data_IF_316486989708
#
_entry.id   IF_316486989708
#
_cell.length_a   1.000
_cell.length_b   1.000
_cell.length_c   1.000
_cell.angle_alpha   90.00
_cell.angle_beta   90.00
_cell.angle_gamma   90.00
#
_symmetry.space_group_name_H-M   'P 1'
#
loop_
_entity.id
_entity.type
_entity.pdbx_description
1 polymer ?
#
# COMPACT_ATOMS: atom_id res chain seq x y z
N UNK A 1 44.12 -60.17 31.58
CA UNK A 1 43.41 -60.83 32.75
C UNK A 1 42.87 -59.45 33.22
N UNK A 2 43.73 -58.48 33.64
CA UNK A 2 43.41 -57.39 34.33
C UNK A 2 42.72 -56.26 33.53
N UNK A 3 43.06 -56.11 32.37
CA UNK A 3 42.53 -55.02 31.94
C UNK A 3 40.70 -54.92 31.56
N UNK A 4 40.68 -56.53 31.10
CA UNK A 4 39.12 -56.86 30.97
C UNK A 4 38.15 -56.96 31.90
N UNK A 5 38.49 -57.00 32.98
CA UNK A 5 38.03 -57.02 34.34
C UNK A 5 37.78 -55.40 34.80
N UNK A 6 38.74 -54.65 34.38
CA UNK A 6 38.10 -53.04 34.51
C UNK A 6 37.64 -52.43 32.97
N UNK A 7 37.72 -52.85 31.82
CA UNK A 7 36.51 -52.37 31.33
C UNK A 7 34.82 -53.12 31.55
N UNK A 8 35.14 -54.11 32.01
CA UNK A 8 33.86 -55.16 32.04
C UNK A 8 32.82 -53.92 33.64
N UNK A 9 33.38 -53.48 34.32
CA UNK A 9 33.88 -53.05 35.56
C UNK A 9 33.03 -51.34 35.34
N UNK A 10 33.77 -50.82 34.35
CA UNK A 10 33.73 -49.45 34.23
C UNK A 10 32.64 -49.27 33.27
N UNK A 11 32.21 -50.05 32.61
CA UNK A 11 30.40 -50.61 31.72
C UNK A 11 29.65 -50.63 32.85
N UNK A 12 29.62 -51.27 33.81
CA UNK A 12 28.37 -51.84 34.76
C UNK A 12 28.50 -50.24 35.97
N UNK A 13 29.28 -49.99 36.43
CA UNK A 13 29.30 -48.50 36.99
C UNK A 13 28.61 -47.24 36.27
N UNK A 14 28.59 -47.12 35.16
CA UNK A 14 28.20 -46.22 34.58
C UNK A 14 26.74 -46.42 33.68
N UNK A 15 25.73 -47.97 34.27
CA UNK A 15 24.56 -47.71 34.07
C UNK A 15 23.87 -47.49 32.76
N UNK A 16 24.61 -47.82 31.76
CA UNK A 16 24.32 -47.81 30.43
C UNK A 16 23.80 -49.22 29.74
N UNK A 17 23.17 -50.00 30.30
CA UNK A 17 22.59 -51.38 30.06
C UNK A 17 21.06 -50.54 30.10
N UNK A 18 20.39 -50.11 28.84
CA UNK A 18 18.78 -49.91 28.66
C UNK A 18 18.33 -51.36 27.81
N UNK A 19 17.75 -52.48 29.00
CA UNK A 19 17.51 -53.59 28.48
C UNK A 19 16.38 -53.47 27.25
N UNK A 20 15.62 -53.74 26.03
CA UNK A 20 15.49 -53.49 25.01
C UNK A 20 13.85 -52.86 24.96
N UNK A 21 13.55 -52.80 26.34
CA UNK A 21 11.98 -52.73 26.47
C UNK A 21 12.23 -50.78 26.71
N UNK A 22 13.35 -50.57 27.75
CA UNK A 22 13.89 -49.17 28.25
C UNK A 22 13.60 -48.14 26.76
N UNK A 23 14.72 -49.29 25.96
CA UNK A 23 15.53 -48.42 24.89
C UNK A 23 14.02 -47.74 23.69
N UNK A 24 13.24 -49.42 23.52
CA UNK A 24 11.89 -48.81 23.08
C UNK A 24 11.22 -47.96 23.33
N UNK A 25 10.94 -47.59 24.38
CA UNK A 25 9.99 -46.92 25.49
C UNK A 25 10.57 -45.52 24.90
N UNK A 26 11.90 -45.45 25.11
CA UNK A 26 12.73 -43.99 24.84
C UNK A 26 12.34 -43.84 23.75
N UNK A 27 12.85 -44.46 22.58
CA UNK A 27 12.79 -44.27 21.10
C UNK A 27 11.38 -43.82 20.59
N UNK A 28 10.29 -44.42 20.97
CA UNK A 28 8.90 -44.30 21.22
C UNK A 28 8.71 -42.29 21.95
N UNK A 29 9.10 -42.04 23.06
CA UNK A 29 8.97 -40.77 23.69
C UNK A 29 9.86 -39.77 22.53
N UNK A 30 11.16 -39.83 22.33
CA UNK A 30 11.09 -39.32 21.33
C UNK A 30 11.07 -39.36 19.84
N UNK A 31 10.84 -40.14 19.28
CA UNK A 31 9.75 -40.18 17.95
C UNK A 31 8.35 -39.50 18.00
N UNK A 32 7.55 -39.45 19.17
CA UNK A 32 6.59 -38.46 19.71
C UNK A 32 7.11 -37.23 20.05
N UNK A 33 7.60 -36.98 20.89
CA UNK A 33 8.65 -35.46 20.70
C UNK A 33 8.79 -34.98 19.36
N UNK A 34 9.71 -35.76 18.38
CA UNK A 34 9.80 -34.73 17.24
C UNK A 34 9.03 -34.83 16.19
N UNK A 35 7.51 -35.67 16.61
CA UNK A 35 6.17 -35.18 15.98
C UNK A 35 5.66 -33.87 15.99
N UNK A 36 5.87 -33.54 17.87
CA UNK A 36 5.09 -33.12 18.15
C UNK A 36 5.48 -31.24 17.84
N UNK A 37 7.01 -31.72 17.75
CA UNK A 37 7.91 -30.40 17.58
C UNK A 37 7.92 -29.85 16.09
N UNK A 38 8.18 -31.11 15.15
CA UNK A 38 7.62 -31.12 13.58
C UNK A 38 6.72 -30.34 13.42
N UNK A 39 5.11 -30.98 14.05
CA UNK A 39 3.85 -29.81 13.97
C UNK A 39 3.91 -28.53 14.41
N UNK A 40 4.59 -28.43 15.69
CA UNK A 40 4.29 -26.93 15.79
C UNK A 40 5.53 -25.80 15.11
N UNK A 41 6.90 -26.48 14.53
CA UNK A 41 7.20 -25.42 13.77
C UNK A 41 6.37 -25.57 12.57
N UNK A 42 5.82 -26.73 11.93
CA UNK A 42 4.95 -26.47 10.49
C UNK A 42 3.97 -25.27 10.58
N UNK A 43 3.59 -25.55 12.06
CA UNK A 43 2.03 -24.58 12.46
C UNK A 43 3.05 -23.17 12.76
N UNK A 44 4.02 -22.80 12.94
CA UNK A 44 4.84 -21.52 13.12
C UNK A 44 4.84 -21.21 12.10
N UNK A 45 5.49 -21.77 10.69
CA UNK A 45 6.26 -20.87 9.37
C UNK A 45 4.35 -21.18 9.00
N UNK A 46 3.38 -21.84 8.67
CA UNK A 46 2.19 -21.26 8.40
C UNK A 46 1.62 -20.42 9.14
N UNK A 47 1.58 -19.72 10.01
CA UNK A 47 0.87 -18.55 10.76
C UNK A 47 2.04 -17.41 10.47
N UNK A 48 3.18 -17.61 10.10
CA UNK A 48 4.39 -16.54 9.79
C UNK A 48 4.00 -16.25 8.20
N UNK A 49 4.15 -17.10 7.28
CA UNK A 49 3.54 -17.28 6.03
C UNK A 49 1.96 -16.28 5.85
N UNK A 50 0.72 -16.44 6.54
CA UNK A 50 -0.02 -16.01 6.73
C UNK A 50 -0.23 -14.66 7.09
N UNK A 51 0.50 -14.51 7.95
CA UNK A 51 0.63 -12.84 8.40
C UNK A 51 1.13 -12.35 7.44
N UNK A 52 2.64 -12.79 6.71
CA UNK A 52 2.75 -11.73 5.90
C UNK A 52 2.52 -11.66 4.32
N UNK A 53 1.15 -12.49 3.96
CA UNK A 53 0.07 -12.40 3.42
C UNK A 53 -0.54 -11.34 3.61
N UNK A 54 -1.34 -10.98 5.09
CA UNK A 54 -2.23 -10.29 5.68
C UNK A 54 -1.44 -9.42 5.92
N UNK A 55 -0.18 -8.41 5.60
CA UNK A 55 0.45 -7.86 5.63
C UNK A 55 0.45 -6.89 4.47
N UNK A 56 0.59 -7.31 3.67
CA UNK A 56 0.70 -7.65 1.78
C UNK A 56 -0.63 -7.13 1.59
N UNK A 57 -1.15 -7.94 1.52
CA UNK A 57 -3.10 -7.29 1.41
C UNK A 57 -3.43 -6.52 2.03
N UNK A 58 -3.28 -6.36 3.78
CA UNK A 58 -3.68 -4.70 3.79
C UNK A 58 -2.53 -3.63 3.35
N UNK A 59 -1.36 -3.78 3.09
CA UNK A 59 -0.30 -2.63 2.69
C UNK A 59 -1.20 -2.27 1.04
N UNK A 60 -1.20 -3.40 0.20
CA UNK A 60 -1.87 -3.26 -0.89
C UNK A 60 -3.07 -2.64 -0.67
N UNK A 61 -3.95 -2.89 -0.33
CA UNK A 61 -5.68 -2.36 0.06
C UNK A 61 -5.76 -0.86 0.61
N UNK A 62 -4.59 -0.78 1.32
CA UNK A 62 -3.85 0.68 2.18
C UNK A 62 -3.73 1.64 0.78
N UNK A 63 -2.63 1.54 -0.01
CA UNK A 63 -2.13 1.62 -1.42
C UNK A 63 -3.48 2.17 -2.50
N UNK A 64 -4.18 0.88 -2.26
CA UNK A 64 -5.28 1.30 -3.26
C UNK A 64 -6.47 2.53 -2.87
N UNK A 65 -6.46 2.20 -0.77
CA UNK A 65 -7.67 3.35 -0.96
C UNK A 65 -7.00 4.73 -0.69
N UNK A 66 -5.54 4.77 -0.71
CA UNK A 66 -4.74 5.66 -0.97
C UNK A 66 -4.99 6.62 -2.24
N UNK A 67 -4.84 5.69 -3.75
CA UNK A 67 -5.50 5.91 -4.75
C UNK A 67 -7.07 5.79 -4.96
N UNK A 68 -7.30 5.50 -4.03
CA UNK A 68 -9.48 5.50 -4.17
C UNK A 68 -9.28 7.22 -3.92
N UNK A 69 -8.49 8.26 -3.59
CA UNK A 69 -8.27 9.82 -3.10
C UNK A 69 -9.23 10.56 -4.00
N UNK A 70 -10.28 10.30 -5.16
CA UNK A 70 -10.83 10.83 -5.64
C UNK A 70 -12.44 10.96 -4.85
N UNK A 71 -12.65 11.80 -4.40
CA UNK A 71 -14.09 11.98 -3.95
C UNK A 71 -14.76 11.45 -4.30
N UNK A 72 -15.80 10.66 -4.76
CA UNK A 72 -16.94 10.38 -5.42
C UNK A 72 -18.13 11.58 -5.70
N UNK A 73 -18.13 12.39 -4.81
CA UNK A 73 -18.58 13.62 -4.50
C UNK A 73 -18.29 14.58 -5.81
N UNK A 74 -16.87 14.94 -6.13
CA UNK A 74 -15.82 15.44 -6.94
C UNK A 74 -16.04 14.78 -8.28
N UNK A 75 -16.37 13.54 -8.52
CA UNK A 75 -16.53 13.01 -9.57
C UNK A 75 -18.20 13.16 -10.30
N UNK A 76 -19.26 12.71 -9.55
CA UNK A 76 -20.45 13.21 -9.83
C UNK A 76 -20.50 14.49 -9.89
N UNK A 77 -20.23 15.34 -9.60
CA UNK A 77 -20.43 16.88 -10.02
C UNK A 77 -19.93 17.48 -10.84
N UNK A 78 -18.56 17.01 -10.92
CA UNK A 78 -17.93 17.07 -12.42
C UNK A 78 -18.62 17.15 -13.85
N UNK A 79 -18.72 15.29 -13.11
CA UNK A 79 -19.79 14.60 -14.27
C UNK A 79 -21.17 15.43 -14.55
N UNK A 80 -21.71 16.00 -13.97
CA UNK A 80 -23.36 16.88 -13.70
C UNK A 80 -22.76 18.61 -14.02
N UNK A 81 -21.66 18.64 -14.00
CA UNK A 81 -21.22 20.09 -14.33
C UNK A 81 -20.78 20.21 -15.73
N UNK A 82 -20.29 18.81 -16.45
CA UNK A 82 -19.57 18.63 -17.93
C UNK A 82 -21.12 18.31 -18.74
N UNK A 83 -21.95 17.62 -18.08
CA UNK A 83 -23.50 17.66 -18.72
C UNK A 83 -24.39 18.04 -19.02
N UNK A 84 -24.64 19.50 -17.88
CA UNK A 84 -24.76 20.66 -18.18
C UNK A 84 -23.90 21.76 -19.54
N UNK A 85 -22.88 21.64 -19.26
CA UNK A 85 -22.13 22.48 -20.52
C UNK A 85 -22.23 21.30 -21.87
N UNK A 86 -22.46 20.68 -21.83
CA UNK A 86 -22.45 19.87 -23.74
C UNK A 86 -23.69 20.79 -24.10
N UNK A 87 -24.75 21.27 -23.60
CA UNK A 87 -25.80 22.10 -24.58
C UNK A 87 -25.75 23.40 -24.53
N UNK A 88 -24.72 23.72 -23.66
CA UNK A 88 -24.13 25.21 -23.77
C UNK A 88 -22.52 25.11 -25.16
N UNK A 89 -21.94 24.59 -24.65
CA UNK A 89 -20.66 24.37 -25.58
C UNK A 89 -19.95 22.69 -25.32
N UNK A 90 -19.91 22.31 -26.22
CA UNK A 90 -19.64 20.38 -26.69
C UNK A 90 -18.59 20.90 -26.96
N UNK A 91 -17.93 21.75 -27.26
CA UNK A 91 -16.27 21.78 -27.42
C UNK A 91 -15.41 21.81 -25.84
N UNK A 92 -15.99 22.74 -25.38
CA UNK A 92 -15.27 22.97 -23.68
C UNK A 92 -15.70 21.53 -23.14
N UNK A 93 -16.70 20.89 -23.01
CA UNK A 93 -17.15 19.95 -22.68
C UNK A 93 -16.62 18.76 -23.21
N UNK A 94 -16.16 18.30 -24.38
CA UNK A 94 -15.34 17.24 -24.50
C UNK A 94 -13.70 17.80 -24.03
N UNK A 95 -13.35 18.78 -23.80
CA UNK A 95 -12.02 18.84 -23.06
C UNK A 95 -12.07 18.75 -21.91
N UNK A 96 -13.34 19.31 -21.23
CA UNK A 96 -13.38 18.89 -19.69
C UNK A 96 -13.35 17.17 -19.07
N UNK A 97 -13.74 16.76 -20.19
CA UNK A 97 -14.02 14.87 -20.58
C UNK A 97 -12.19 14.69 -20.61
N UNK A 98 -11.95 14.76 -21.40
CA UNK A 98 -10.48 14.53 -21.43
C UNK A 98 -9.56 14.75 -20.69
N UNK A 99 -9.57 16.66 -19.72
CA UNK A 99 -8.76 16.54 -18.51
C UNK A 99 -9.37 15.77 -17.36
N UNK A 100 -10.58 15.28 -17.05
CA UNK A 100 -11.15 14.04 -16.35
C UNK A 100 -10.68 13.15 -16.07
N UNK A 101 -11.02 12.64 -17.39
CA UNK A 101 -10.17 11.09 -17.94
C UNK A 101 -8.63 10.97 -17.90
N UNK A 102 -7.81 12.12 -17.49
CA UNK A 102 -6.29 12.62 -17.73
C UNK A 102 -6.49 12.54 -16.24
N UNK A 103 -6.78 12.98 -15.44
CA UNK A 103 -6.78 13.13 -14.20
C UNK A 103 -6.96 11.70 -13.10
N UNK A 104 -8.22 11.34 -13.66
CA UNK A 104 -8.23 9.93 -13.26
C UNK A 104 -7.32 8.90 -13.66
N UNK A 105 -6.85 8.51 -14.48
CA UNK A 105 -5.87 8.09 -14.99
C UNK A 105 -4.64 8.23 -14.24
N UNK A 106 -3.98 9.17 -13.64
CA UNK A 106 -2.98 9.79 -13.33
C UNK A 106 -3.35 9.20 -11.88
N UNK A 107 -4.02 9.84 -11.45
CA UNK A 107 -4.13 9.19 -9.80
C UNK A 107 -4.34 7.78 -9.76
N UNK A 108 -4.51 7.03 -10.63
CA UNK A 108 -4.75 5.18 -10.58
C UNK A 108 -3.02 5.19 -10.77
N UNK A 109 -2.63 6.03 -12.07
CA UNK A 109 -1.08 5.17 -12.60
C UNK A 109 0.33 5.58 -11.88
N UNK A 110 0.40 6.26 -10.97
CA UNK A 110 1.38 6.99 -9.86
C UNK A 110 1.88 5.84 -9.75
N UNK A 111 3.34 4.76 -10.42
CA UNK A 111 4.19 4.37 -9.75
C UNK A 111 5.58 5.04 -9.38
N UNK A 112 5.79 6.03 -10.35
CA UNK A 112 6.73 6.87 -10.11
C UNK A 112 6.97 8.19 -9.23
N UNK A 113 7.91 7.96 -8.14
CA UNK A 113 8.15 8.62 -6.82
C UNK A 113 8.31 10.31 -7.31
N UNK A 114 8.64 10.53 -8.07
CA UNK A 114 9.00 11.85 -8.13
C UNK A 114 9.04 12.47 -9.87
N UNK A 115 8.46 13.50 -9.87
CA UNK A 115 7.98 14.13 -11.29
C UNK A 115 8.21 15.86 -10.89
N UNK A 116 8.79 16.38 -12.41
CA UNK A 116 9.50 17.78 -12.67
C UNK A 116 7.92 18.80 -12.44
N UNK A 117 8.25 19.98 -11.55
CA UNK A 117 7.64 20.96 -11.21
C UNK A 117 6.76 21.33 -12.35
N UNK A 118 7.01 21.26 -13.51
CA UNK A 118 5.93 21.77 -14.52
C UNK A 118 5.21 20.60 -14.84
N UNK A 119 4.96 19.73 -14.66
CA UNK A 119 4.11 18.24 -15.32
C UNK A 119 3.42 18.32 -13.66
N UNK A 120 3.72 18.36 -12.53
CA UNK A 120 2.65 18.50 -11.32
C UNK A 120 1.73 20.08 -11.58
N UNK A 121 2.47 20.82 -12.07
CA UNK A 121 1.39 22.26 -12.01
C UNK A 121 0.72 22.09 -13.48
N UNK A 122 0.89 21.83 -14.17
CA UNK A 122 0.07 20.85 -15.08
C UNK A 122 -0.98 20.05 -15.08
N UNK A 123 -1.11 19.61 -14.05
CA UNK A 123 -1.93 18.51 -13.47
C UNK A 123 -2.93 19.49 -12.03
N UNK A 124 -2.11 20.33 -11.59
CA UNK A 124 -2.90 21.36 -10.51
C UNK A 124 -3.94 22.27 -11.42
N UNK A 125 -3.36 22.70 -12.92
CA UNK A 125 -4.49 23.13 -13.76
C UNK A 125 -5.39 22.96 -13.95
N UNK A 126 -4.92 21.23 -14.21
CA UNK A 126 -6.04 20.65 -15.13
C UNK A 126 -7.53 20.53 -13.80
N UNK A 127 -6.87 20.16 -12.71
CA UNK A 127 -7.42 20.01 -11.25
C UNK A 127 -8.52 20.73 -11.40
N UNK A 128 -7.76 22.32 -11.16
CA UNK A 128 -8.81 23.70 -11.00
C UNK A 128 -9.40 24.05 -12.07
N UNK A 129 -9.33 23.88 -13.71
CA UNK A 129 -10.51 23.77 -14.51
C UNK A 129 -11.32 23.14 -13.98
N UNK A 130 -11.26 22.00 -13.67
CA UNK A 130 -12.33 21.18 -13.30
C UNK A 130 -13.22 21.30 -12.09
N UNK A 131 -12.69 21.78 -11.24
CA UNK A 131 -13.02 22.98 -9.87
C UNK A 131 -13.77 23.86 -10.36
N UNK A 132 -13.41 24.80 -10.89
CA UNK A 132 -13.73 26.20 -11.66
C UNK A 132 -15.40 25.80 -12.44
N UNK A 133 -15.23 24.86 -13.29
CA UNK A 133 -16.45 24.53 -13.90
C UNK A 133 -17.46 24.43 -12.76
N UNK A 134 -17.07 23.50 -11.48
CA UNK A 134 -17.73 23.30 -10.40
C UNK A 134 -18.50 24.44 -9.44
N UNK A 135 -17.45 25.12 -9.24
CA UNK A 135 -17.42 26.06 -8.54
C UNK A 135 -17.71 27.59 -8.87
N UNK A 136 -17.72 27.73 -10.21
CA UNK A 136 -17.57 28.97 -11.09
C UNK A 136 -17.36 30.31 -10.73
N UNK A 137 -18.16 31.33 -10.35
CA UNK A 137 -17.61 32.47 -10.23
C UNK A 137 -16.64 32.51 -8.53
N UNK A 138 -17.09 31.75 -7.85
CA UNK A 138 -16.61 31.41 -6.23
C UNK A 138 -15.53 30.90 -6.16
N UNK A 139 -14.42 30.41 -7.04
CA UNK A 139 -13.25 29.46 -7.69
C UNK A 139 -12.43 30.68 -8.23
N UNK A 140 -11.38 31.56 -7.65
CA UNK A 140 -10.54 32.11 -8.66
C UNK A 140 -9.04 31.38 -7.96
N UNK A 141 -8.23 31.30 -8.89
CA UNK A 141 -7.03 30.59 -9.13
C UNK A 141 -6.15 31.44 -9.78
N UNK A 142 -4.46 31.80 -9.38
CA UNK A 142 -3.63 32.30 -10.52
C UNK A 142 -2.40 31.02 -9.91
N UNK A 143 -1.71 30.86 -11.09
CA UNK A 143 -0.43 30.02 -10.68
C UNK A 143 0.71 30.45 -11.20
N UNK A 144 1.60 30.95 -10.30
CA UNK A 144 2.80 30.95 -10.98
C UNK A 144 4.43 31.31 -10.61
N UNK A 145 4.97 30.25 -11.48
CA UNK A 145 6.46 29.61 -11.00
C UNK A 145 7.22 30.54 -11.79
N UNK A 146 8.75 30.33 -11.10
CA UNK A 146 9.82 31.04 -11.71
C UNK A 146 10.24 29.70 -12.95
N UNK A 147 10.52 30.25 -14.35
CA UNK A 147 11.11 29.53 -15.54
C UNK A 147 12.03 28.08 -14.93
N UNK A 148 13.10 28.73 -14.22
CA UNK A 148 14.47 28.20 -13.88
C UNK A 148 13.76 26.44 -12.98
N UNK A 149 12.64 27.03 -12.07
CA UNK A 149 12.69 25.85 -11.25
C UNK A 149 11.52 25.35 -12.07
N UNK A 150 11.11 25.48 -13.08
CA UNK A 150 9.97 24.22 -14.17
C UNK A 150 10.63 22.78 -14.35
N UNK A 151 12.13 22.53 -14.40
CA UNK A 151 12.64 21.56 -14.26
C UNK A 151 13.13 21.02 -12.85
N UNK A 152 12.93 21.40 -12.03
CA UNK A 152 13.51 20.82 -10.77
C UNK A 152 12.33 20.04 -10.32
N UNK A 153 12.63 18.28 -9.69
CA UNK A 153 12.07 17.00 -9.44
C UNK A 153 11.68 17.24 -7.96
N UNK A 154 10.28 17.00 -7.78
CA UNK A 154 9.59 17.01 -6.47
C UNK A 154 9.27 15.61 -6.50
N UNK A 155 8.65 15.35 -5.11
CA UNK A 155 7.91 13.68 -4.80
C UNK A 155 6.67 14.57 -5.18
N UNK A 156 5.97 12.98 -6.01
CA UNK A 156 5.00 12.89 -6.44
C UNK A 156 3.80 13.52 -5.56
N UNK A 157 2.63 14.74 -6.02
CA UNK A 157 1.32 15.10 -5.12
C UNK A 157 2.15 15.39 -4.02
N UNK A 158 3.47 16.41 -3.77
CA UNK A 158 3.80 17.24 -3.17
C UNK A 158 2.91 18.77 -2.82
N UNK A 159 1.99 19.10 -4.28
CA UNK A 159 1.50 20.55 -4.26
C UNK A 159 0.05 20.19 -4.24
N UNK A 160 -0.46 19.19 -4.73
CA UNK A 160 -1.92 18.60 -5.07
C UNK A 160 -2.50 18.75 -3.50
N UNK A 161 -2.06 17.99 -2.68
CA UNK A 161 -2.94 18.27 -1.43
C UNK A 161 -3.05 19.42 -0.84
N UNK A 162 -1.81 20.27 -0.95
CA UNK A 162 -2.11 21.84 -0.53
C UNK A 162 -2.83 22.73 -1.16
N UNK A 163 -3.00 21.89 -2.67
CA UNK A 163 -4.24 22.45 -3.47
C UNK A 163 -5.67 22.08 -3.15
N UNK A 164 -5.97 20.91 -2.82
CA UNK A 164 -7.05 20.79 -2.45
C UNK A 164 -7.62 21.09 -1.22
N UNK A 165 -6.23 21.19 -0.15
CA UNK A 165 -6.82 21.77 1.28
C UNK A 165 -7.31 23.51 1.14
N UNK A 166 -7.07 23.67 0.08
CA UNK A 166 -7.11 25.42 0.04
C UNK A 166 -8.47 25.67 -0.33
N UNK A 167 -9.03 24.63 -1.70
CA UNK A 167 -10.10 24.76 -2.00
C UNK A 167 -11.14 24.39 -0.93
N UNK A 168 -11.05 23.09 -0.06
CA UNK A 168 -11.48 22.64 1.05
C UNK A 168 -12.04 23.51 2.09
N UNK A 169 -11.00 24.50 2.35
CA UNK A 169 -10.98 25.37 3.52
C UNK A 169 -11.31 26.77 3.28
N UNK A 170 -10.53 27.07 2.44
CA UNK A 170 -11.09 28.67 1.85
C UNK A 170 -12.17 29.05 1.05
N UNK A 171 -12.99 28.02 0.21
CA UNK A 171 -13.61 28.62 -0.56
C UNK A 171 -15.06 27.39 -0.27
N UNK A 172 -14.96 26.46 0.21
CA UNK A 172 -15.69 25.33 1.02
C UNK A 172 -16.49 25.73 2.08
N UNK A 173 -16.24 26.68 3.36
CA UNK A 173 -16.78 26.93 4.69
C UNK A 173 -18.54 26.68 3.98
N UNK A 174 -18.82 25.43 4.52
CA UNK A 174 -19.91 24.75 4.96
C UNK A 174 -21.26 24.92 3.58
N UNK A 175 -21.89 23.62 3.37
CA UNK A 175 -23.01 23.19 2.91
C UNK A 175 -23.62 23.01 4.23
#
# INVERSE_FOLDING_TARGET
MAQIIGFLDFRLTFGLFLNREEINYLNFKLSLAYIIIFLALSRYFYIQDQWQKQIRKLSDARLIALQARIKPHFLFNTLNSISSLIAIDSNRAEKAIGDLSGLMRRGFSSSEKFIRIDEELQWIEQYLALEKLRLDSRLKYSISCEEELYKVEIPVLCIQPLVENAILHGIQPLE
#
